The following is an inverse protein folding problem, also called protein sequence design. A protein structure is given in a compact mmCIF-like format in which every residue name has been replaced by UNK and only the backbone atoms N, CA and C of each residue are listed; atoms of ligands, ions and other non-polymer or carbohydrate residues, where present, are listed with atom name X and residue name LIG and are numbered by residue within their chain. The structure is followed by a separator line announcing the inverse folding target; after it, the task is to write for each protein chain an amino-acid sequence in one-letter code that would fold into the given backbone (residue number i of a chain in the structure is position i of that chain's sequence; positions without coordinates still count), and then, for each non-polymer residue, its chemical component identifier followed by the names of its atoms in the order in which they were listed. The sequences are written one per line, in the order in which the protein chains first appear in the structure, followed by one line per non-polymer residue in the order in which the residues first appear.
data_IF_496731653905
#
_entry.id   IF_496731653905
#
_cell.length_a   1.000
_cell.length_b   1.000
_cell.length_c   1.000
_cell.angle_alpha   90.00
_cell.angle_beta   90.00
_cell.angle_gamma   90.00
#
_symmetry.space_group_name_H-M   'P 1'
#
loop_
_entity.id
_entity.type
_entity.pdbx_description
1 polymer ?
#
# COMPACT_ATOMS: atom_id res chain seq x y z
N UNK A 1 -15.46 -9.77 14.28
CA UNK A 1 -14.14 -10.47 13.55
C UNK A 1 -13.97 -9.24 12.56
N UNK A 2 -12.48 -9.03 12.11
CA UNK A 2 -12.01 -8.42 11.29
C UNK A 2 -11.59 -9.59 9.93
N UNK A 3 -11.93 -8.68 8.33
CA UNK A 3 -11.34 -9.40 7.51
C UNK A 3 -9.89 -9.26 7.22
N UNK A 4 -8.88 -8.77 8.10
CA UNK A 4 -7.53 -8.56 8.48
C UNK A 4 -6.94 -9.75 9.60
N UNK A 5 -7.80 -10.53 10.48
CA UNK A 5 -7.33 -11.46 11.07
C UNK A 5 -6.43 -12.48 10.54
N UNK A 6 -6.80 -13.20 9.40
CA UNK A 6 -5.79 -13.71 8.56
C UNK A 6 -4.29 -13.35 8.55
N UNK A 7 -4.26 -11.60 8.60
CA UNK A 7 -3.21 -11.27 8.31
C UNK A 7 -1.79 -11.49 9.52
N UNK A 8 -2.37 -11.59 10.77
CA UNK A 8 -2.08 -11.58 12.17
C UNK A 8 -0.56 -12.26 12.43
N UNK A 9 -0.82 -13.47 11.49
CA UNK A 9 0.53 -15.00 11.56
C UNK A 9 1.56 -14.66 10.49
N UNK A 10 1.46 -13.24 9.77
CA UNK A 10 2.11 -13.05 8.71
C UNK A 10 3.15 -11.71 9.33
N UNK A 11 2.21 -10.88 9.01
CA UNK A 11 2.37 -9.67 9.64
C UNK A 11 1.35 -8.61 10.82
N UNK A 12 1.93 -8.95 11.82
CA UNK A 12 0.45 -8.17 12.98
C UNK A 12 0.66 -6.58 12.87
N UNK A 13 1.20 -5.85 12.16
CA UNK A 13 1.55 -4.81 11.88
C UNK A 13 0.48 -4.81 10.33
N UNK A 14 0.38 -5.30 9.23
CA UNK A 14 -0.34 -5.14 8.32
C UNK A 14 -2.00 -5.70 8.78
N UNK A 15 -1.70 -6.49 9.68
CA UNK A 15 -2.88 -6.94 10.36
C UNK A 15 -4.04 -5.59 11.20
N UNK A 16 -3.29 -5.25 11.64
CA UNK A 16 -3.23 -3.65 12.29
C UNK A 16 -3.97 -2.61 11.54
N UNK A 17 -3.14 -2.41 10.53
CA UNK A 17 -3.35 -1.41 9.81
C UNK A 17 -4.44 -1.88 8.61
N UNK A 18 -4.95 -3.05 7.95
CA UNK A 18 -6.10 -3.25 8.02
C UNK A 18 -7.31 -3.47 8.86
N UNK A 19 -7.12 -3.67 10.16
CA UNK A 19 -8.47 -3.90 11.05
C UNK A 19 -8.45 -2.34 11.31
N UNK A 20 -7.74 -0.99 11.27
CA UNK A 20 -7.98 0.50 11.21
C UNK A 20 -8.57 0.44 10.44
N UNK A 21 -8.19 0.77 8.88
CA UNK A 21 -8.68 0.30 7.65
C UNK A 21 -10.37 0.04 7.71
N UNK A 22 -10.69 -0.87 8.53
CA UNK A 22 -12.06 -1.63 8.21
C UNK A 22 -12.99 -0.56 9.00
N UNK A 23 -12.14 -0.45 10.47
CA UNK A 23 -13.06 0.14 11.31
C UNK A 23 -13.32 1.56 10.61
N UNK A 24 -12.53 2.60 10.54
CA UNK A 24 -13.02 3.93 9.55
C UNK A 24 -13.68 3.48 8.49
N UNK A 25 -13.52 2.18 7.65
CA UNK A 25 -14.37 2.70 6.76
C UNK A 25 -15.90 3.39 6.23
N UNK A 26 -16.83 2.95 7.30
CA UNK A 26 -17.78 3.76 7.27
C UNK A 26 -18.30 5.32 8.18
N UNK A 27 -16.89 5.58 9.31
CA UNK A 27 -17.16 6.75 9.93
C UNK A 27 -16.39 7.73 9.16
N UNK A 28 -15.36 7.78 8.84
CA UNK A 28 -14.37 8.01 8.26
C UNK A 28 -13.16 7.67 7.21
N UNK A 29 -13.72 8.06 5.68
CA UNK A 29 -13.09 7.52 4.51
C UNK A 29 -11.96 8.32 4.40
N UNK A 30 -11.68 9.48 5.14
CA UNK A 30 -10.18 9.77 4.77
C UNK A 30 -9.50 9.51 5.70
N UNK A 31 -9.58 8.34 7.26
CA UNK A 31 -8.94 8.04 7.78
C UNK A 31 -8.61 6.52 7.13
N UNK A 32 -9.87 5.73 7.08
CA UNK A 32 -9.37 4.70 6.03
C UNK A 32 -8.77 4.52 4.67
N UNK A 33 -8.48 5.35 4.02
CA UNK A 33 -7.95 5.66 2.95
C UNK A 33 -6.45 5.91 3.29
N UNK A 34 -6.03 6.50 4.21
CA UNK A 34 -4.42 6.81 5.31
C UNK A 34 -4.18 5.72 5.68
N UNK A 35 -5.08 4.88 6.23
CA UNK A 35 -5.02 3.54 6.94
C UNK A 35 -4.09 2.41 5.94
N UNK A 36 -5.06 2.48 4.75
CA UNK A 36 -4.67 1.81 3.43
C UNK A 36 -4.11 1.84 2.51
N UNK A 37 -3.23 3.38 2.63
CA UNK A 37 -1.80 3.84 2.33
C UNK A 37 -0.57 3.27 3.11
N UNK A 38 -0.56 3.40 4.13
CA UNK A 38 0.56 2.59 5.39
C UNK A 38 0.27 1.64 5.04
N UNK A 39 -0.77 0.52 4.93
CA UNK A 39 -1.07 -0.60 4.81
C UNK A 39 -0.33 -0.68 3.46
N UNK A 40 -0.46 -0.48 1.89
CA UNK A 40 0.36 -0.59 0.78
C UNK A 40 1.68 0.13 1.14
N UNK A 41 2.19 0.47 1.95
CA UNK A 41 3.79 0.58 2.10
C UNK A 41 4.57 -0.14 2.87
N UNK A 42 3.91 -0.78 3.83
CA UNK A 42 4.84 -2.30 4.13
C UNK A 42 4.53 -3.20 3.45
N UNK A 43 3.09 -3.46 2.43
CA UNK A 43 3.25 -4.45 1.61
C UNK A 43 4.09 -4.51 0.71
N UNK A 44 4.38 -3.02 0.11
CA UNK A 44 5.49 -2.60 -1.06
C UNK A 44 6.65 -2.89 -0.55
N UNK A 45 7.25 -2.56 0.78
CA UNK A 45 8.60 -3.11 1.25
C UNK A 45 8.41 -4.33 1.45
N UNK A 46 7.69 -5.14 1.85
CA UNK A 46 8.32 -6.38 2.06
C UNK A 46 8.14 -7.18 0.56
N UNK A 47 7.73 -6.31 -0.30
CA UNK A 47 7.72 -7.26 -1.70
C UNK A 47 9.58 -7.09 -2.14
N UNK A 48 9.94 -5.70 -2.25
CA UNK A 48 11.16 -5.36 -2.46
C UNK A 48 12.07 -5.93 -1.29
N UNK A 49 12.10 -6.02 0.06
CA UNK A 49 13.14 -7.03 0.80
C UNK A 49 13.02 -8.42 0.45
N UNK A 50 11.89 -9.26 -0.06
CA UNK A 50 11.75 -10.58 0.03
C UNK A 50 12.46 -10.77 -1.82
N UNK A 51 11.96 -10.38 -2.50
CA UNK A 51 12.34 -10.24 -3.89
C UNK A 51 13.95 -9.70 -4.33
N UNK A 52 14.12 -8.86 -2.74
CA UNK A 52 15.98 -8.63 -3.27
C UNK A 52 15.76 -7.31 -4.18
N UNK A 53 14.52 -6.19 -4.56
CA UNK A 53 14.64 -5.61 -6.01
C UNK A 53 15.42 -4.35 -5.67
N UNK A 54 16.08 -3.49 -6.66
CA UNK A 54 16.42 -2.48 -6.26
C UNK A 54 15.63 -1.34 -6.42
N UNK A 55 15.32 -0.49 -4.49
CA UNK A 55 14.84 0.70 -4.84
C UNK A 55 15.27 1.72 -5.15
N UNK A 56 14.26 2.22 -6.35
CA UNK A 56 14.50 3.59 -6.67
C UNK A 56 15.25 4.86 -6.20
N UNK A 57 16.08 5.55 -7.00
CA UNK A 57 17.04 6.48 -6.86
C UNK A 57 16.31 7.43 -5.65
N UNK A 58 14.95 7.78 -5.34
CA UNK A 58 13.78 8.53 -4.62
C UNK A 58 13.04 7.26 -4.23
N UNK A 59 13.27 6.51 -2.81
CA UNK A 59 12.86 5.73 -1.98
C UNK A 59 11.54 6.55 -1.31
N UNK A 60 10.35 6.19 -2.05
CA UNK A 60 9.26 6.41 -1.62
C UNK A 60 8.22 5.78 -2.25
N UNK A 61 6.48 5.44 -1.81
CA UNK A 61 5.96 4.74 -1.92
C UNK A 61 5.34 4.87 -3.59
N UNK A 62 5.41 6.02 -4.26
CA UNK A 62 5.35 6.69 -5.19
C UNK A 62 5.86 5.93 -6.32
N UNK A 63 7.41 6.21 -6.28
CA UNK A 63 8.18 5.88 -6.84
C UNK A 63 8.58 4.17 -6.61
N UNK A 64 8.68 3.67 -6.06
CA UNK A 64 8.06 1.82 -5.80
C UNK A 64 7.68 1.41 -6.66
N UNK A 65 6.23 1.95 -6.93
CA UNK A 65 5.18 1.62 -7.37
C UNK A 65 5.55 1.79 -9.16
N UNK A 66 5.80 3.18 -9.35
CA UNK A 66 6.46 3.28 -10.53
C UNK A 66 7.56 2.48 -11.34
N UNK A 67 8.49 1.98 -10.45
CA UNK A 67 9.89 1.28 -10.64
C UNK A 67 9.63 0.33 -11.70
N UNK A 68 10.24 0.17 -12.37
CA UNK A 68 10.20 -0.90 -14.01
C UNK A 68 9.98 -2.24 -13.11
N UNK A 69 11.28 -2.47 -11.99
CA UNK A 69 11.38 -4.00 -11.05
C UNK A 69 10.32 -4.02 -10.69
N UNK A 70 9.38 -3.46 -9.96
CA UNK A 70 8.23 -3.49 -9.74
C UNK A 70 7.16 -4.19 -10.52
N UNK A 71 7.07 -3.48 -11.79
CA UNK A 71 6.01 -3.43 -12.75
C UNK A 71 6.36 -5.11 -13.26
N UNK A 72 7.87 -5.28 -14.00
CA UNK A 72 7.80 -6.63 -13.76
C UNK A 72 7.37 -8.05 -13.00
N UNK A 73 7.81 -7.68 -11.79
CA UNK A 73 7.34 -8.69 -10.86
C UNK A 73 5.97 -8.63 -10.44
N UNK A 74 5.24 -7.57 -10.17
CA UNK A 74 3.50 -7.37 -10.30
C UNK A 74 2.94 -7.12 -11.81
N UNK A 75 2.97 -8.32 -12.52
CA UNK A 75 2.28 -8.39 -13.94
C UNK A 75 1.13 -8.36 -14.15
N UNK A 76 0.33 -8.27 -12.93
CA UNK A 76 -1.31 -8.26 -12.89
C UNK A 76 -1.67 -6.27 -13.07
N UNK A 77 -2.30 -6.23 -14.11
CA UNK A 77 -2.78 -4.48 -14.40
C UNK A 77 -3.76 -4.42 -13.39
N UNK A 78 -4.82 -5.29 -12.86
CA UNK A 78 -5.84 -4.50 -11.74
C UNK A 78 -4.99 -4.42 -10.52
N UNK A 79 -4.00 -5.32 -10.36
CA UNK A 79 -3.49 -5.08 -8.92
C UNK A 79 -2.67 -3.55 -8.87
N UNK A 80 -2.50 -3.23 -10.22
CA UNK A 80 -1.57 -1.90 -10.46
C UNK A 80 -2.51 -0.51 -10.27
N UNK A 81 -4.09 -1.02 -10.55
CA UNK A 81 -5.23 -0.18 -10.90
C UNK A 81 -5.08 0.01 -9.33
N UNK A 82 -5.45 -0.76 -8.59
CA UNK A 82 -5.95 -0.67 -7.08
C UNK A 82 -4.69 -0.02 -6.34
N UNK A 83 -3.64 -0.30 -6.72
CA UNK A 83 -2.41 0.76 -5.79
C UNK A 83 -2.18 1.98 -6.12
N UNK A 84 -2.35 2.69 -7.32
CA UNK A 84 -2.38 3.49 -8.15
C UNK A 84 -3.28 4.86 -7.23
N UNK A 85 -4.92 3.87 -7.17
CA UNK A 85 -5.59 5.04 -6.65
C UNK A 85 -6.22 5.14 -5.31
N UNK A 86 -4.83 4.39 -4.17
CA UNK A 86 -4.33 4.82 -2.88
C UNK A 86 -3.45 5.55 -2.91
N UNK A 87 -2.36 5.93 -3.68
CA UNK A 87 -1.20 6.78 -4.14
C UNK A 87 -2.35 7.73 -4.71
N UNK A 88 -2.47 8.54 -5.58
CA UNK A 88 -3.48 9.05 -5.38
C UNK A 88 -4.14 10.22 -4.93
N UNK A 89 -4.43 9.77 -3.40
CA UNK A 89 -5.07 10.24 -2.28
C UNK A 89 -4.84 12.12 -1.80
N UNK A 90 -5.81 12.62 -1.97
CA UNK A 90 -5.40 14.28 -2.42
C UNK A 90 -4.70 15.27 -0.82
N UNK A 91 -4.49 14.43 0.06
CA UNK A 91 -4.22 14.90 1.33
C UNK A 91 -2.48 15.11 1.49
N UNK A 92 -2.15 14.70 0.71
CA UNK A 92 -0.57 15.64 0.18
C UNK A 92 -0.59 16.27 -0.93
N UNK A 93 -0.20 17.31 -0.33
CA UNK A 93 -0.12 18.51 -1.89
C UNK A 93 1.27 17.78 -2.71
N UNK A 94 0.97 16.23 -3.42
CA UNK A 94 2.30 16.73 -4.81
C UNK A 94 1.11 16.83 -5.75
N UNK A 95 1.84 17.41 -6.78
CA UNK A 95 1.26 18.81 -7.94
C UNK A 95 0.92 17.71 -9.32
N UNK A 96 0.96 16.56 -8.82
CA UNK A 96 0.75 15.51 -10.19
C UNK A 96 0.09 14.24 -9.79
N UNK A 97 -1.24 14.79 -9.45
CA UNK A 97 -2.70 14.37 -10.47
C UNK A 97 -2.81 15.54 -11.18
#
# INVERSE_FOLDING_TARGET
MSNFNFLTDISPELAQFGKSAELYCHDDKQVALVKLRCFTEVVVGEIYSRLSLTPPVRDDLYNRLRSYEFKDVVSDKGIWAKLDVLTCSPLISTPRC
#
